data_IF_856512863935
#
_entry.id   IF_856512863935
#
_cell.length_a   1.000
_cell.length_b   1.000
_cell.length_c   1.000
_cell.angle_alpha   90.00
_cell.angle_beta   90.00
_cell.angle_gamma   90.00
#
_symmetry.space_group_name_H-M   'P 1'
#
loop_
_entity.id
_entity.type
_entity.pdbx_description
1 polymer ?
#
# COMPACT_ATOMS: atom_id res chain seq x y z
N UNK A 1 -10.81 -12.19 11.39
CA UNK A 1 -11.75 -10.64 10.42
C UNK A 1 -11.16 -9.81 9.67
N UNK A 2 -10.62 -8.67 10.67
CA UNK A 2 -10.04 -7.68 10.24
C UNK A 2 -9.02 -7.79 9.73
N UNK A 3 -7.99 -9.10 10.49
CA UNK A 3 -6.58 -9.27 10.17
C UNK A 3 -6.41 -9.48 8.77
N UNK A 4 -8.05 -10.45 8.25
CA UNK A 4 -7.45 -11.19 6.68
C UNK A 4 -8.13 -9.88 5.66
N UNK A 5 -8.70 -9.37 6.18
CA UNK A 5 -9.36 -7.91 5.30
C UNK A 5 -7.64 -6.79 5.33
N UNK A 6 -7.25 -7.03 6.61
CA UNK A 6 -5.91 -5.92 6.27
C UNK A 6 -4.56 -6.32 5.29
N UNK A 7 -4.88 -7.84 5.53
CA UNK A 7 -3.89 -9.15 4.79
C UNK A 7 -4.40 -8.64 3.42
N UNK A 8 -5.65 -8.53 2.80
CA UNK A 8 -5.80 -8.73 1.24
C UNK A 8 -6.03 -7.18 0.97
N UNK A 9 -6.01 -6.13 1.39
CA UNK A 9 -6.26 -4.52 1.51
C UNK A 9 -4.39 -4.09 1.11
N UNK A 10 -3.66 -4.49 1.81
CA UNK A 10 -2.19 -4.59 1.62
C UNK A 10 -1.48 -5.36 0.42
N UNK A 11 -1.80 -6.89 0.65
CA UNK A 11 -1.40 -7.27 -1.14
C UNK A 11 -2.11 -6.31 -1.95
N UNK A 12 -3.86 -5.71 -2.35
CA UNK A 12 -4.26 -4.95 -3.51
C UNK A 12 -2.95 -3.85 -3.82
N UNK A 13 -2.68 -3.12 -2.35
CA UNK A 13 -1.85 -1.99 -2.44
C UNK A 13 -0.31 -2.41 -3.01
N UNK A 14 -0.26 -3.20 -2.68
CA UNK A 14 1.57 -3.52 -2.62
C UNK A 14 1.57 -3.60 -4.23
N UNK A 15 0.42 -4.36 -4.81
CA UNK A 15 0.25 -4.66 -6.72
C UNK A 15 0.45 -3.29 -7.08
N UNK A 16 -0.48 -2.34 -6.47
CA UNK A 16 -1.15 -1.44 -7.47
C UNK A 16 -0.22 -0.16 -7.57
N UNK A 17 1.10 -0.16 -6.34
CA UNK A 17 2.09 0.59 -5.75
C UNK A 17 3.05 0.42 -6.55
N UNK A 18 3.35 -1.03 -6.94
CA UNK A 18 4.61 -2.24 -7.41
C UNK A 18 5.36 -2.16 -6.60
N UNK A 19 5.41 -2.53 -5.46
CA UNK A 19 6.36 -2.42 -4.06
C UNK A 19 7.04 -3.90 -4.24
N UNK A 20 8.40 -3.08 -4.05
CA UNK A 20 9.06 -4.78 -4.77
C UNK A 20 9.98 -4.73 -6.22
N UNK A 21 9.30 -4.17 -6.76
CA UNK A 21 9.51 -4.41 -8.11
C UNK A 21 10.60 -2.76 -8.04
N UNK A 22 11.64 -3.07 -8.48
CA UNK A 22 13.19 -2.16 -8.94
C UNK A 22 12.88 -1.10 -10.29
N UNK A 23 11.89 -0.45 -10.14
CA UNK A 23 11.55 0.61 -10.80
C UNK A 23 12.74 1.71 -11.05
N UNK A 24 13.91 1.38 -11.51
CA UNK A 24 14.80 2.83 -12.07
C UNK A 24 14.10 3.06 -13.39
N UNK A 25 14.23 3.83 -13.90
CA UNK A 25 14.73 4.28 -15.44
C UNK A 25 15.78 4.95 -14.81
N UNK A 26 16.86 4.49 -15.85
CA UNK A 26 18.36 4.45 -16.29
C UNK A 26 19.13 3.24 -15.48
N UNK A 27 18.16 2.55 -14.52
CA UNK A 27 19.26 0.98 -13.90
C UNK A 27 19.33 1.41 -12.81
N UNK A 28 19.06 2.22 -11.96
CA UNK A 28 19.18 2.52 -10.71
C UNK A 28 18.08 1.34 -9.86
N UNK A 29 18.70 1.09 -8.65
CA UNK A 29 17.78 0.74 -7.48
C UNK A 29 16.79 1.45 -6.92
N UNK A 30 15.38 1.56 -7.25
CA UNK A 30 14.70 2.33 -6.02
C UNK A 30 13.64 1.42 -5.44
N UNK A 31 13.96 0.95 -4.05
CA UNK A 31 13.21 0.38 -3.22
C UNK A 31 11.64 1.35 -2.40
N UNK A 32 10.74 0.49 -2.74
CA UNK A 32 9.44 1.25 -2.54
C UNK A 32 9.37 0.60 -1.45
N UNK A 33 8.13 1.47 -0.65
CA UNK A 33 8.10 0.80 0.81
C UNK A 33 6.89 1.23 0.85
N UNK A 34 5.56 0.41 1.75
CA UNK A 34 4.17 1.31 2.18
C UNK A 34 4.54 1.47 3.93
N UNK A 35 3.23 1.81 4.34
CA UNK A 35 3.08 2.42 5.28
C UNK A 35 1.36 2.43 5.48
N UNK A 36 0.59 1.87 6.23
CA UNK A 36 -0.99 2.36 6.65
C UNK A 36 -1.41 3.09 7.60
N UNK A 37 -1.46 3.93 7.16
CA UNK A 37 -1.52 5.44 8.05
C UNK A 37 -3.05 5.30 8.92
N UNK A 38 -3.83 4.96 8.29
CA UNK A 38 -5.42 4.94 7.95
C UNK A 38 -6.16 3.61 7.80
N UNK A 39 -6.78 2.80 8.46
CA UNK A 39 -7.98 1.39 8.02
C UNK A 39 -9.34 2.02 8.63
N UNK A 40 -10.19 2.35 7.97
CA UNK A 40 -11.55 2.24 8.48
C UNK A 40 -12.13 1.18 7.69
N UNK A 41 -13.26 0.11 8.30
CA UNK A 41 -13.80 -0.89 7.79
C UNK A 41 -15.34 -0.60 8.18
N UNK A 42 -16.25 -0.87 6.62
CA UNK A 42 -17.44 -0.42 7.23
C UNK A 42 -18.12 -2.02 6.30
N UNK A 43 -18.86 -2.44 8.00
CA UNK A 43 -19.42 -3.70 7.09
C UNK A 43 -20.47 -3.57 6.35
N UNK A 44 -21.07 -4.09 4.99
CA UNK A 44 -22.32 -3.42 4.27
C UNK A 44 -23.10 -5.00 4.32
N UNK A 45 -23.92 -4.54 3.38
CA UNK A 45 -25.02 -6.24 3.13
C UNK A 45 -24.50 -7.21 2.31
N UNK A 46 -23.63 -6.29 1.41
CA UNK A 46 -22.87 -7.47 0.82
C UNK A 46 -21.68 -7.68 0.46
N UNK A 47 -21.30 -7.42 1.86
CA UNK A 47 -19.17 -7.45 1.86
C UNK A 47 -18.72 -6.25 2.85
N UNK A 48 -17.85 -5.54 2.70
CA UNK A 48 -17.12 -4.79 3.21
C UNK A 48 -16.33 -3.49 2.67
N UNK A 49 -17.05 -2.73 2.83
CA UNK A 49 -15.89 -1.34 2.67
C UNK A 49 -15.17 -0.50 2.99
N UNK A 50 -13.74 -0.69 2.60
CA UNK A 50 -12.51 -0.64 3.45
C UNK A 50 -12.08 1.18 3.05
N UNK A 51 -11.49 2.15 3.91
CA UNK A 51 -11.45 3.21 3.77
C UNK A 51 -9.83 3.23 3.78
N UNK A 52 -8.79 3.44 3.09
CA UNK A 52 -7.30 3.00 4.12
C UNK A 52 -6.64 4.46 3.37
N UNK A 53 -6.07 4.66 4.21
CA UNK A 53 -4.93 6.02 3.72
C UNK A 53 -3.41 4.87 4.09
N UNK A 54 -2.51 5.82 2.61
CA UNK A 54 -1.58 4.54 3.07
C UNK A 54 -0.41 5.51 2.84
N UNK A 55 0.86 6.09 2.84
CA UNK A 55 2.38 6.41 2.82
C UNK A 55 2.96 5.59 2.18
N UNK A 56 3.37 5.95 0.37
CA UNK A 56 4.64 5.22 0.01
C UNK A 56 5.92 6.17 0.11
N UNK A 57 6.61 5.24 0.28
CA UNK A 57 8.26 5.49 0.81
C UNK A 57 9.06 5.26 -0.61
N UNK A 58 9.97 5.68 -0.97
CA UNK A 58 10.88 5.39 -2.53
C UNK A 58 11.96 6.32 -1.74
N UNK A 59 13.03 5.05 -1.83
CA UNK A 59 14.33 5.05 -1.36
C UNK A 59 15.38 4.41 -2.84
N UNK A 60 16.69 5.68 -2.63
CA UNK A 60 17.55 4.98 -3.93
C UNK A 60 18.16 4.47 -3.51
N UNK A 61 19.16 4.43 -4.15
CA UNK A 61 21.03 3.89 -3.51
C UNK A 61 21.27 5.23 -3.33
N UNK A 62 20.90 6.37 -3.23
CA UNK A 62 21.12 7.59 -2.96
C UNK A 62 20.35 8.31 -1.86
N UNK A 63 19.46 7.82 -1.38
CA UNK A 63 18.82 7.99 0.22
C UNK A 63 19.84 7.65 1.32
N UNK A 64 19.64 9.23 1.70
CA UNK A 64 20.43 9.01 3.28
C UNK A 64 20.19 10.53 3.86
N UNK A 65 19.63 10.01 5.12
CA UNK A 65 19.31 10.68 6.45
C UNK A 65 20.41 11.71 6.99
N UNK A 66 19.97 12.90 7.36
CA UNK A 66 19.38 13.60 7.11
C UNK A 66 19.16 14.40 5.91
N UNK A 67 20.09 14.28 4.85
CA UNK A 67 20.76 15.61 4.10
C UNK A 67 19.67 15.39 2.59
N UNK A 68 19.51 13.66 2.18
CA UNK A 68 18.53 13.24 0.82
C UNK A 68 17.72 12.25 1.70
N UNK A 69 16.51 12.50 3.03
CA UNK A 69 15.46 11.57 3.11
C UNK A 69 15.03 11.00 1.67
N UNK A 70 14.22 9.70 2.33
CA UNK A 70 13.30 8.71 1.22
C UNK A 70 12.42 9.96 0.78
N UNK A 71 11.65 9.75 -0.56
CA UNK A 71 10.94 10.79 -1.08
C UNK A 71 9.22 9.81 -0.59
N UNK A 72 8.59 10.54 -0.16
CA UNK A 72 7.16 9.90 0.26
C UNK A 72 5.69 10.64 -0.09
N UNK A 73 4.44 9.73 -0.52
CA UNK A 73 3.76 10.51 -0.91
C UNK A 73 2.63 9.83 0.14
N UNK A 74 1.28 10.83 0.18
CA UNK A 74 0.07 9.61 1.11
C UNK A 74 -1.13 9.60 -0.41
N UNK A 75 -1.56 8.64 0.08
CA UNK A 75 -3.33 8.32 -0.98
C UNK A 75 -3.75 8.00 0.01
N UNK A 76 -5.15 8.12 -0.47
CA UNK A 76 -6.59 7.59 -0.27
C UNK A 76 -7.18 6.46 -0.96
N UNK A 77 -7.60 5.79 -0.46
CA UNK A 77 -8.36 4.59 -1.94
C UNK A 77 -9.39 4.26 -0.93
N UNK A 78 -10.29 3.85 -1.16
CA UNK A 78 -11.59 2.39 -0.91
C UNK A 78 -11.65 1.89 -1.58
N UNK A 79 -11.67 0.40 -0.88
CA UNK A 79 -12.03 -0.98 -1.81
C UNK A 79 -12.90 -1.57 -1.11
N UNK A 80 -14.12 -2.24 -1.82
CA UNK A 80 -14.90 -2.79 -1.98
C UNK A 80 -14.74 -3.86 -1.72
N UNK A 81 -14.67 -4.77 -1.28
CA UNK A 81 -14.67 -6.54 -0.81
C UNK A 81 -16.09 -7.41 -0.52
N UNK A 82 -15.86 -8.44 -0.73
CA UNK A 82 -17.61 -9.48 -1.40
C UNK A 82 -17.03 -10.00 0.15
N UNK A 83 -18.34 -9.95 1.06
CA UNK A 83 -18.81 -11.58 1.83
C UNK A 83 -17.50 -12.62 1.75
N UNK A 84 -17.92 -12.87 0.36
CA UNK A 84 -16.44 -14.24 -0.15
C UNK A 84 -15.18 -13.65 0.08
N UNK A 85 -14.53 -13.62 1.04
CA UNK A 85 -13.38 -13.34 1.02
C UNK A 85 -12.09 -14.69 0.29
N UNK A 86 -12.47 -15.18 -0.24
CA UNK A 86 -11.79 -16.35 -1.01
C UNK A 86 -10.97 -15.74 -1.63
N UNK A 87 -9.43 -16.16 -1.12
CA UNK A 87 -8.58 -15.64 -2.30
C UNK A 87 -8.56 -16.71 -3.15
N UNK A 88 -8.70 -16.63 -4.55
CA UNK A 88 -7.95 -17.82 -6.01
C UNK A 88 -6.70 -17.01 -6.02
#
# INVERSE_FOLDING_TARGET
>A
MRERIKSIVMSIITTDEKVGETSGGSGHLADKSLKIDKLDIKEVEKGYIVNVEYSVYISTEFTYEPDNPPYHYTKHKEINLTKDLSVH
#
